data_IF_381510311120
#
_entry.id   IF_381510311120
#
_cell.length_a   1.000
_cell.length_b   1.000
_cell.length_c   1.000
_cell.angle_alpha   90.00
_cell.angle_beta   90.00
_cell.angle_gamma   90.00
#
_symmetry.space_group_name_H-M   'P 1'
#
loop_
_entity.id
_entity.type
_entity.pdbx_description
1 polymer ?
#
# COMPACT_ATOMS: atom_id res chain seq x y z
N UNK A 1 -16.96 15.03 -0.62
CA UNK A 1 -16.04 13.67 -0.10
C UNK A 1 -15.10 13.96 -0.75
N UNK A 2 -13.32 13.86 -0.11
CA UNK A 2 -12.56 13.82 -0.33
C UNK A 2 -12.49 12.16 -1.20
N UNK A 3 -11.31 12.32 -1.68
CA UNK A 3 -10.45 10.74 -2.34
C UNK A 3 -11.26 9.34 -1.40
N UNK A 4 -9.95 10.28 -0.09
CA UNK A 4 -10.21 8.80 0.75
C UNK A 4 -11.60 8.30 1.52
N UNK A 5 -12.37 9.87 1.31
CA UNK A 5 -13.92 9.12 2.28
C UNK A 5 -14.72 8.65 1.04
N UNK A 6 -14.65 8.71 -0.38
CA UNK A 6 -15.19 8.16 -1.35
C UNK A 6 -14.71 7.12 -1.22
N UNK A 7 -13.48 6.52 -1.91
CA UNK A 7 -12.82 4.93 -1.51
C UNK A 7 -13.76 3.97 -0.34
N UNK A 8 -13.63 4.83 1.02
CA UNK A 8 -13.74 4.20 1.50
C UNK A 8 -15.65 4.18 1.89
N UNK A 9 -16.26 4.37 1.32
CA UNK A 9 -17.92 5.09 1.25
C UNK A 9 -18.17 3.65 0.27
N UNK A 10 -17.82 4.10 -0.57
CA UNK A 10 -17.94 2.64 -1.55
C UNK A 10 -17.29 1.09 -1.32
N UNK A 11 -16.19 1.48 -0.52
CA UNK A 11 -15.47 -0.42 0.11
C UNK A 11 -16.55 -0.61 1.36
N UNK A 12 -17.42 0.33 1.92
CA UNK A 12 -18.44 0.01 3.33
C UNK A 12 -19.89 -0.25 2.85
N UNK A 13 -20.12 0.14 1.56
CA UNK A 13 -21.95 0.26 0.65
C UNK A 13 -22.27 1.11 1.27
N UNK A 14 -21.45 2.58 1.46
CA UNK A 14 -22.20 3.68 2.20
C UNK A 14 -22.40 4.21 1.11
N UNK A 15 -22.92 5.41 1.26
CA UNK A 15 -23.33 6.42 -0.06
C UNK A 15 -22.54 7.64 0.46
N UNK A 16 -21.88 7.75 1.95
CA UNK A 16 -21.31 8.89 2.61
C UNK A 16 -20.97 8.44 3.39
N UNK A 17 -19.12 9.40 3.70
CA UNK A 17 -18.83 8.92 4.84
C UNK A 17 -18.51 10.34 5.60
N UNK A 18 -18.02 10.41 6.57
CA UNK A 18 -17.21 11.88 7.30
C UNK A 18 -16.39 11.24 8.36
N UNK A 19 -15.31 12.04 8.47
CA UNK A 19 -13.74 11.96 9.29
C UNK A 19 -14.39 11.62 10.53
N UNK A 20 -13.83 10.83 10.88
CA UNK A 20 -14.22 9.80 12.19
C UNK A 20 -14.95 8.93 12.25
N UNK A 21 -15.42 8.18 11.52
CA UNK A 21 -16.87 7.47 11.68
C UNK A 21 -15.57 6.07 11.71
N UNK A 22 -16.12 5.32 12.25
CA UNK A 22 -16.06 3.70 11.72
C UNK A 22 -16.70 2.85 11.21
N UNK A 23 -15.69 2.16 9.93
CA UNK A 23 -16.84 1.43 8.82
C UNK A 23 -16.01 0.00 8.97
N UNK A 24 -16.88 -0.95 8.46
CA UNK A 24 -16.55 -2.22 7.82
C UNK A 24 -16.16 -1.89 6.42
N UNK A 25 -15.39 -2.34 6.23
CA UNK A 25 -14.56 -1.91 4.64
C UNK A 25 -14.56 -3.37 3.93
N UNK A 26 -15.21 -3.62 2.56
CA UNK A 26 -13.95 -4.84 2.14
C UNK A 26 -12.91 -4.27 1.10
N UNK A 27 -12.03 -5.51 1.61
CA UNK A 27 -10.44 -5.10 1.11
C UNK A 27 -10.35 -5.84 0.03
N UNK A 28 -9.75 -5.13 -1.09
CA UNK A 28 -8.89 -5.54 -2.56
C UNK A 28 -7.74 -6.13 -2.34
N UNK A 29 -7.11 -6.07 -2.16
CA UNK A 29 -5.73 -6.59 -2.24
C UNK A 29 -5.40 -6.38 -0.39
N UNK A 30 -4.78 -7.81 0.43
CA UNK A 30 -4.08 -7.91 1.84
C UNK A 30 -2.41 -8.51 1.45
N UNK A 31 -1.94 -7.23 1.71
CA UNK A 31 -0.29 -7.86 1.17
C UNK A 31 0.62 -8.40 2.70
N UNK A 32 1.47 -9.30 2.95
CA UNK A 32 1.97 -9.48 4.15
C UNK A 32 3.63 -9.99 3.34
N UNK A 33 4.64 -9.85 4.57
CA UNK A 33 5.71 -10.46 4.03
C UNK A 33 6.36 -11.07 5.26
N UNK A 34 7.85 -11.37 5.17
CA UNK A 34 8.35 -12.01 6.22
C UNK A 34 8.50 -12.04 7.29
N UNK A 35 8.38 -10.69 7.81
CA UNK A 35 8.25 -9.73 9.12
C UNK A 35 7.52 -10.34 10.15
N UNK A 36 6.05 -10.09 9.49
CA UNK A 36 5.42 -9.79 10.12
C UNK A 36 4.22 -11.15 9.95
N UNK A 37 4.21 -11.54 8.46
CA UNK A 37 3.34 -12.75 7.92
C UNK A 37 3.03 -13.75 8.87
N UNK A 38 4.51 -14.16 8.92
CA UNK A 38 4.08 -15.39 10.63
C UNK A 38 3.62 -14.98 11.84
N UNK A 39 3.16 -14.04 12.15
CA UNK A 39 2.53 -13.19 13.66
C UNK A 39 0.76 -13.37 13.00
N UNK A 40 1.22 -13.11 11.72
CA UNK A 40 -0.67 -12.56 11.19
C UNK A 40 -0.85 -13.86 11.39
N UNK A 41 -0.31 -15.14 10.56
CA UNK A 41 -0.88 -16.62 10.25
C UNK A 41 -1.19 -17.48 11.92
N UNK A 42 0.12 -17.47 12.80
CA UNK A 42 0.07 -17.86 13.79
C UNK A 42 -1.55 -17.12 14.48
N UNK A 43 -2.03 -16.02 14.64
CA UNK A 43 -3.28 -15.65 14.84
C UNK A 43 -4.48 -15.83 14.30
N UNK A 44 -4.25 -15.62 13.26
CA UNK A 44 -5.32 -16.34 12.33
C UNK A 44 -5.65 -18.08 12.20
N UNK A 45 -4.35 -18.58 12.46
CA UNK A 45 -5.02 -19.88 12.79
C UNK A 45 -5.03 -20.23 14.44
N UNK A 46 -4.93 -19.52 15.66
CA UNK A 46 -5.47 -19.77 16.62
C UNK A 46 -6.61 -18.81 16.85
N UNK A 47 -7.25 -17.99 16.29
CA UNK A 47 -8.78 -17.59 16.28
C UNK A 47 -9.50 -18.01 15.84
N UNK A 48 -9.23 -18.53 14.26
CA UNK A 48 -10.11 -19.03 13.30
C UNK A 48 -10.10 -20.82 13.24
N UNK A 49 -8.53 -21.45 13.95
CA UNK A 49 -8.71 -22.74 13.80
C UNK A 49 -7.60 -23.23 13.01
N UNK A 50 -7.18 -24.10 13.22
CA UNK A 50 -5.99 -24.66 12.10
C UNK A 50 -6.16 -25.44 10.33
N UNK A 51 -7.33 -25.45 10.54
CA UNK A 51 -8.31 -25.52 9.13
C UNK A 51 -8.75 -24.33 8.49
N UNK A 52 -8.40 -23.55 9.09
CA UNK A 52 -9.16 -22.06 8.72
C UNK A 52 -8.61 -21.83 7.24
N UNK A 53 -9.75 -21.20 6.10
CA UNK A 53 -9.48 -20.60 5.20
C UNK A 53 -9.18 -19.30 4.90
N UNK A 54 -8.25 -18.57 4.13
CA UNK A 54 -8.53 -17.05 3.78
C UNK A 54 -9.57 -16.73 3.18
N UNK A 55 -10.08 -15.74 3.29
CA UNK A 55 -11.69 -15.46 2.74
C UNK A 55 -11.53 -15.42 0.81
N UNK A 56 -10.41 -14.92 0.22
CA UNK A 56 -9.62 -15.36 -1.06
C UNK A 56 -8.30 -15.09 -1.10
N UNK A 57 -7.82 -16.47 -1.36
CA UNK A 57 -6.37 -16.56 -2.14
C UNK A 57 -6.30 -15.93 -3.14
N UNK A 58 -7.04 -15.27 -3.96
CA UNK A 58 -6.16 -13.99 -5.23
C UNK A 58 -6.45 -12.93 -4.41
N UNK A 59 -7.05 -12.46 -3.49
CA UNK A 59 -6.90 -11.18 -2.80
C UNK A 59 -5.49 -11.29 -1.30
N UNK A 60 -5.10 -12.15 -1.37
CA UNK A 60 -3.65 -12.32 -0.73
C UNK A 60 -2.32 -12.20 -1.25
N UNK A 61 -1.62 -11.32 -1.01
CA UNK A 61 -0.41 -10.89 -1.99
C UNK A 61 0.76 -11.40 -0.84
N UNK A 62 1.82 -12.35 -0.74
CA UNK A 62 2.34 -12.65 0.41
C UNK A 62 3.70 -12.36 -0.56
N UNK A 63 4.95 -11.31 -0.47
CA UNK A 63 6.28 -11.52 -1.05
C UNK A 63 7.21 -11.36 0.42
N UNK A 64 8.10 -12.30 0.61
CA UNK A 64 8.89 -12.20 1.43
C UNK A 64 10.58 -10.85 0.89
N UNK A 65 10.75 -10.26 1.30
CA UNK A 65 11.78 -9.27 1.23
C UNK A 65 12.70 -8.53 2.16
N UNK A 66 12.24 -8.56 3.53
CA UNK A 66 13.48 -8.17 4.44
C UNK A 66 14.08 -9.18 4.81
N UNK A 67 13.94 -10.36 5.13
CA UNK A 67 14.95 -11.54 5.80
C UNK A 67 15.54 -12.15 4.89
N UNK A 68 15.53 -11.72 3.80
CA UNK A 68 15.94 -13.07 2.39
C UNK A 68 18.26 -12.50 2.71
N UNK A 69 18.47 -13.30 2.00
CA UNK A 69 19.79 -12.95 1.89
C UNK A 69 20.76 -13.02 3.04
N UNK A 70 20.48 -13.73 3.94
CA UNK A 70 21.13 -13.73 5.40
C UNK A 70 21.38 -15.27 6.43
N UNK A 71 22.42 -15.46 6.75
CA UNK A 71 22.35 -16.85 7.21
C UNK A 71 21.91 -17.23 8.47
N UNK A 72 21.03 -16.13 8.73
CA UNK A 72 19.94 -16.57 10.40
C UNK A 72 19.26 -17.54 10.12
N UNK A 73 18.91 -18.29 10.91
CA UNK A 73 18.09 -19.72 11.00
C UNK A 73 16.47 -19.21 10.95
N UNK A 74 16.33 -18.19 12.48
CA UNK A 74 15.09 -17.56 12.45
C UNK A 74 14.35 -16.86 11.59
N UNK A 75 15.25 -15.62 10.68
CA UNK A 75 14.69 -15.18 9.51
C UNK A 75 14.26 -16.09 8.41
N UNK A 76 15.37 -17.18 8.28
CA UNK A 76 15.02 -18.67 7.74
C UNK A 76 13.35 -19.20 7.69
N UNK A 77 13.50 -19.51 8.40
CA UNK A 77 12.45 -20.02 9.60
C UNK A 77 10.69 -19.33 8.78
N UNK A 78 11.31 -18.21 8.78
CA UNK A 78 9.58 -17.62 8.59
C UNK A 78 9.50 -17.40 7.11
N UNK A 79 10.83 -17.11 6.17
CA UNK A 79 10.14 -17.53 5.04
C UNK A 79 9.35 -19.02 4.66
N UNK A 80 9.66 -19.61 5.34
CA UNK A 80 9.31 -21.11 5.17
C UNK A 80 8.06 -21.27 5.54
N UNK A 81 7.53 -21.10 7.01
CA UNK A 81 6.54 -20.42 7.48
C UNK A 81 5.39 -20.14 6.54
N UNK A 82 5.66 -18.47 5.97
CA UNK A 82 4.99 -18.58 5.03
C UNK A 82 5.08 -18.98 3.40
N UNK A 83 5.97 -20.07 3.24
CA UNK A 83 5.54 -21.06 2.02
C UNK A 83 4.97 -21.88 2.39
N UNK A 84 4.79 -22.38 3.56
CA UNK A 84 4.02 -23.62 3.61
C UNK A 84 2.30 -23.02 4.06
N UNK A 85 2.39 -21.83 4.70
CA UNK A 85 0.79 -21.24 4.35
C UNK A 85 0.48 -20.96 2.96
N UNK A 86 1.66 -20.34 2.41
CA UNK A 86 0.72 -20.32 0.98
C UNK A 86 0.31 -21.48 0.23
N UNK A 87 1.05 -22.18 0.10
CA UNK A 87 1.06 -24.09 -0.16
C UNK A 87 -0.39 -24.21 -0.15
N UNK A 88 -0.62 -24.53 1.35
CA UNK A 88 -1.73 -25.05 2.51
C UNK A 88 -3.34 -24.27 1.88
N UNK A 89 -3.26 -22.83 1.88
CA UNK A 89 -4.32 -22.33 1.22
C UNK A 89 -4.23 -21.66 0.05
N UNK A 90 -3.08 -22.22 -1.31
CA UNK A 90 -3.21 -21.85 -2.55
C UNK A 90 -3.64 -20.49 -2.73
N UNK A 91 -2.81 -20.32 -1.86
CA UNK A 91 -2.06 -18.21 -2.53
C UNK A 91 -1.89 -18.05 -3.81
N UNK A 92 -2.87 -17.62 -4.74
CA UNK A 92 -2.30 -17.31 -6.22
C UNK A 92 -0.78 -15.96 -6.48
N UNK A 93 -1.06 -15.57 -5.47
CA UNK A 93 0.28 -14.16 -5.46
C UNK A 93 1.32 -14.89 -4.54
N UNK A 94 2.02 -15.01 -4.62
CA UNK A 94 2.76 -15.49 -3.58
C UNK A 94 4.75 -15.28 -4.55
N UNK A 95 5.14 -14.32 -4.40
CA UNK A 95 6.51 -13.96 -4.87
C UNK A 95 7.50 -14.96 -4.24
N UNK A 96 7.44 -15.83 -3.85
CA UNK A 96 8.91 -16.86 -3.08
C UNK A 96 9.79 -16.68 -3.82
N UNK A 97 11.01 -16.22 -2.92
CA UNK A 97 12.34 -16.89 -3.04
C UNK A 97 13.14 -18.28 -2.85
N UNK A 98 13.15 -18.53 -3.57
CA UNK A 98 13.70 -19.97 -4.03
C UNK A 98 15.21 -20.57 -3.33
N UNK A 99 16.54 -19.51 -3.85
CA UNK A 99 17.94 -19.73 -3.55
C UNK A 99 17.69 -18.82 -2.70
N UNK A 100 18.51 -19.09 -1.38
CA UNK A 100 18.25 -17.73 -0.28
C UNK A 100 19.91 -17.72 0.08
N UNK A 101 21.08 -18.01 -0.75
CA UNK A 101 22.19 -18.21 -0.54
C UNK A 101 22.95 -17.41 -1.43
N UNK A 102 22.26 -16.81 -2.29
CA UNK A 102 22.89 -16.18 -3.68
C UNK A 102 21.54 -15.62 -4.37
N UNK A 103 21.53 -14.33 -3.97
CA UNK A 103 20.58 -13.10 -5.14
C UNK A 103 20.47 -13.73 -6.53
N UNK A 104 21.98 -13.42 -6.92
CA UNK A 104 21.68 -13.32 -8.23
C UNK A 104 21.23 -14.75 -8.64
N UNK A 105 20.75 -15.67 -7.72
CA UNK A 105 20.22 -17.33 -8.16
C UNK A 105 19.01 -17.03 -8.78
N UNK A 106 17.61 -15.84 -8.02
CA UNK A 106 16.93 -15.70 -8.19
C UNK A 106 16.03 -14.50 -9.29
N UNK A 107 16.29 -14.96 -10.59
CA UNK A 107 15.92 -13.95 -11.68
C UNK A 107 14.50 -13.26 -12.03
N UNK A 108 13.96 -14.50 -11.37
CA UNK A 108 11.95 -13.78 -10.83
C UNK A 108 12.16 -13.12 -9.67
N UNK A 109 12.73 -12.80 -8.53
CA UNK A 109 12.51 -12.30 -7.47
C UNK A 109 11.62 -10.99 -7.93
N UNK A 110 11.29 -10.78 -6.99
CA UNK A 110 10.58 -9.29 -7.18
C UNK A 110 10.87 -7.85 -6.58
N UNK A 111 11.79 -8.49 -5.45
CA UNK A 111 12.53 -7.78 -4.46
C UNK A 111 11.32 -6.90 -3.40
N UNK A 112 11.71 -5.61 -3.40
CA UNK A 112 10.92 -4.95 -2.29
C UNK A 112 9.51 -4.82 -2.36
N UNK A 113 8.69 -5.26 -1.80
CA UNK A 113 7.38 -5.90 -1.21
C UNK A 113 6.48 -4.77 -2.03
N UNK A 114 6.42 -3.51 -1.80
CA UNK A 114 5.79 -1.72 -2.26
C UNK A 114 5.95 -2.06 -3.56
N UNK A 115 7.09 -1.98 -4.10
CA UNK A 115 7.46 -1.89 -5.77
C UNK A 115 7.11 -3.34 -6.33
N UNK A 116 7.38 -4.23 -6.06
CA UNK A 116 6.54 -5.39 -6.28
C UNK A 116 5.34 -5.65 -6.69
N UNK A 117 4.24 -5.26 -5.67
CA UNK A 117 2.89 -4.66 -5.19
C UNK A 117 2.83 -3.53 -7.16
N UNK A 118 3.26 -2.72 -7.03
CA UNK A 118 3.37 -2.11 -8.51
C UNK A 118 3.50 -2.85 -9.70
N UNK A 119 4.73 -3.25 -10.25
CA UNK A 119 5.19 -3.96 -11.03
C UNK A 119 4.49 -5.06 -11.20
N UNK A 120 3.77 -5.72 -10.14
CA UNK A 120 2.84 -6.87 -10.49
C UNK A 120 1.68 -6.68 -10.90
N UNK A 121 1.07 -5.13 -10.92
CA UNK A 121 -0.17 -4.64 -10.91
C UNK A 121 -1.27 -5.12 -10.07
N UNK A 122 -0.56 -5.30 -8.86
CA UNK A 122 -1.60 -4.75 -7.59
C UNK A 122 -2.18 -4.08 -7.02
N UNK A 123 -1.39 -2.71 -7.53
CA UNK A 123 -1.98 -1.59 -7.27
C UNK A 123 -2.63 -0.61 -8.13
N UNK A 124 -4.43 -0.84 -8.03
CA UNK A 124 -5.44 -0.40 -8.55
C UNK A 124 -5.96 0.56 -8.45
N UNK A 125 -6.09 1.82 -9.32
CA UNK A 125 -6.77 3.08 -8.78
C UNK A 125 -8.12 3.11 -7.76
N UNK A 126 -8.26 3.31 -6.99
CA UNK A 126 -10.34 3.27 -5.93
C UNK A 126 -10.33 2.25 -5.06
N UNK A 127 -8.99 1.01 -4.84
CA UNK A 127 -9.27 0.30 -3.96
C UNK A 127 -8.87 0.69 -2.69
N UNK A 128 -9.19 -0.22 -1.89
CA UNK A 128 -8.74 -0.76 -0.69
C UNK A 128 -7.60 -1.43 -0.54
N UNK A 129 -6.20 -0.83 -0.25
CA UNK A 129 -5.03 -1.98 -0.13
C UNK A 129 -4.49 -2.15 1.42
N UNK A 130 -4.63 -2.81 2.37
CA UNK A 130 -3.88 -3.20 3.55
C UNK A 130 -2.72 -4.29 3.47
N UNK A 131 -1.73 -3.52 3.72
CA UNK A 131 -0.50 -4.58 4.25
C UNK A 131 -0.01 -4.19 5.75
N UNK A 132 0.73 -5.30 6.22
CA UNK A 132 1.53 -5.58 7.65
C UNK A 132 2.48 -4.94 7.19
N UNK A 133 3.05 -3.85 7.14
CA UNK A 133 3.74 -3.08 6.34
C UNK A 133 4.04 -1.61 6.63
N UNK A 134 4.52 -0.59 7.09
CA UNK A 134 3.99 0.79 7.31
C UNK A 134 3.90 1.38 6.32
N UNK A 135 5.09 1.60 5.39
CA UNK A 135 5.18 1.85 4.11
C UNK A 135 3.97 1.53 3.14
N UNK A 136 3.09 0.72 3.27
CA UNK A 136 2.12 0.11 2.70
C UNK A 136 1.16 1.35 1.71
N UNK A 137 1.34 2.78 2.71
CA UNK A 137 0.73 3.93 1.88
C UNK A 137 1.42 4.31 0.80
N UNK A 138 2.34 4.26 0.59
CA UNK A 138 3.08 3.64 -1.27
C UNK A 138 2.08 4.18 -2.10
N UNK A 139 1.24 2.87 -1.88
CA UNK A 139 0.32 2.59 -2.86
C UNK A 139 -0.65 3.33 -3.01
N UNK A 140 -0.73 4.37 -2.87
CA UNK A 140 -1.86 5.70 -2.11
C UNK A 140 -1.59 6.64 -3.52
N UNK A 141 -0.07 6.04 -4.13
CA UNK A 141 0.26 7.16 -6.04
C UNK A 141 -0.65 6.29 -6.67
N UNK A 142 -1.36 5.39 -6.54
CA UNK A 142 -2.00 4.93 -7.99
C UNK A 142 -3.33 5.23 -7.62
N UNK A 143 -3.76 5.94 -6.05
CA UNK A 143 -5.28 6.67 -5.96
C UNK A 143 -5.82 5.83 -5.17
N UNK A 144 -5.08 4.95 -4.47
CA UNK A 144 -5.81 3.97 -3.62
C UNK A 144 -5.98 4.55 -2.06
N UNK A 145 -6.96 3.97 -1.16
CA UNK A 145 -7.10 3.60 0.52
C UNK A 145 -5.45 2.77 0.36
N UNK A 146 -4.45 3.36 1.04
CA UNK A 146 -3.92 2.13 1.19
C UNK A 146 -3.21 2.51 2.88
N UNK A 147 -2.80 1.45 3.63
CA UNK A 147 -2.33 1.86 4.82
C UNK A 147 -1.59 0.69 5.38
N UNK A 148 -0.49 0.74 6.30
CA UNK A 148 -0.06 0.01 7.08
C UNK A 148 -1.17 -0.25 8.24
N UNK A 149 -0.96 -2.06 8.75
CA UNK A 149 -2.06 -2.35 9.45
C UNK A 149 -0.96 -3.32 10.47
N UNK A 150 -1.17 -3.87 11.76
CA UNK A 150 -1.25 -4.76 12.73
C UNK A 150 -1.44 -6.35 12.40
N UNK A 151 -1.04 -7.07 13.60
CA UNK A 151 -1.60 -8.62 13.34
C UNK A 151 -2.69 -8.32 13.78
N UNK A 152 -3.96 -7.40 14.21
CA UNK A 152 -5.05 -7.43 14.53
C UNK A 152 -5.58 -5.84 14.72
N UNK A 153 -6.61 -5.74 13.52
CA UNK A 153 -6.42 -4.11 13.49
C UNK A 153 -8.00 -3.93 13.44
N UNK A 154 -8.04 -2.42 13.95
CA UNK A 154 -9.04 -1.67 13.40
C UNK A 154 -8.57 -0.13 13.06
N UNK A 155 -9.40 0.88 12.42
CA UNK A 155 -9.49 1.69 12.06
C UNK A 155 -10.50 2.91 11.96
N UNK A 156 -10.58 4.27 11.22
CA UNK A 156 -11.29 5.11 11.12
C UNK A 156 -10.98 5.75 9.66
N UNK A 157 -12.23 6.56 9.69
CA UNK A 157 -11.97 7.16 8.23
C UNK A 157 -11.75 8.50 8.58
N UNK A 158 -10.07 8.74 8.24
CA UNK A 158 -9.23 9.82 8.68
C UNK A 158 -9.53 10.89 7.48
N UNK A 159 -9.65 12.43 8.42
CA UNK A 159 -9.81 13.78 7.65
C UNK A 159 -8.39 13.86 6.79
N UNK A 160 -8.60 14.45 5.73
CA UNK A 160 -7.32 14.89 4.98
C UNK A 160 -6.88 16.29 4.82
N UNK A 161 -5.52 16.11 4.59
CA UNK A 161 -4.94 17.38 4.53
C UNK A 161 -4.18 17.47 3.41
N UNK A 162 -4.97 18.64 2.58
CA UNK A 162 -4.59 18.77 1.03
C UNK A 162 -3.40 20.03 0.74
N UNK A 163 -2.25 19.01 0.20
CA UNK A 163 -1.03 19.64 -0.99
C UNK A 163 -1.62 20.38 -1.80
N UNK A 164 -1.31 21.26 -1.91
CA UNK A 164 -1.14 22.05 -3.30
C UNK A 164 -0.36 22.77 -4.25
N UNK A 165 0.75 21.52 -4.68
CA UNK A 165 1.82 22.10 -4.84
C UNK A 165 1.52 22.12 -6.81
N UNK A 166 2.22 23.44 -7.23
CA UNK A 166 1.88 24.53 -8.18
C UNK A 166 3.07 24.73 -8.47
N UNK A 167 3.54 24.45 -9.69
CA UNK A 167 4.58 25.61 -10.67
C UNK A 167 5.61 24.24 -11.09
N UNK A 168 7.01 24.75 -11.57
CA UNK A 168 7.76 23.96 -12.86
C UNK A 168 8.77 23.22 -11.07
N UNK A 169 8.89 22.12 -11.23
CA UNK A 169 9.98 21.62 -10.52
C UNK A 169 11.44 22.06 -10.93
N UNK A 170 12.94 22.97 -10.78
CA UNK A 170 14.23 22.62 -11.00
C UNK A 170 14.26 21.15 -11.38
N UNK A 171 14.83 20.84 -12.73
CA UNK A 171 15.91 19.64 -12.90
C UNK A 171 16.52 18.96 -11.69
N UNK A 172 17.14 19.59 -10.95
CA UNK A 172 18.18 19.31 -9.81
C UNK A 172 16.89 19.03 -8.50
N UNK A 173 16.29 19.27 -8.62
CA UNK A 173 15.11 18.81 -7.49
C UNK A 173 14.13 17.58 -7.75
N UNK A 174 14.24 16.42 -6.90
CA UNK A 174 13.36 15.36 -7.28
C UNK A 174 12.16 15.36 -6.13
N UNK A 175 11.14 14.13 -6.42
CA UNK A 175 10.12 14.23 -5.68
C UNK A 175 10.39 14.09 -4.17
N UNK A 176 11.62 13.39 -4.12
CA UNK A 176 12.54 13.18 -2.29
C UNK A 176 12.48 14.52 -2.00
N UNK A 177 13.13 15.70 -2.25
CA UNK A 177 13.05 17.12 -1.92
C UNK A 177 11.72 17.60 -1.78
N UNK A 178 11.15 17.10 -2.14
CA UNK A 178 9.56 17.93 -1.89
C UNK A 178 8.81 17.25 -0.98
N UNK A 179 8.69 15.95 -0.68
CA UNK A 179 8.27 15.49 0.55
C UNK A 179 9.06 15.47 1.43
N UNK A 180 10.21 15.60 2.13
CA UNK A 180 10.94 16.20 2.90
C UNK A 180 10.74 17.15 3.21
N UNK A 181 10.71 18.64 2.29
CA UNK A 181 10.19 19.80 2.73
C UNK A 181 9.01 19.66 2.99
N UNK A 182 7.93 19.37 2.64
CA UNK A 182 6.68 19.01 3.36
C UNK A 182 6.78 18.31 4.77
N UNK A 183 6.96 17.04 4.91
CA UNK A 183 7.62 16.71 6.20
C UNK A 183 8.49 17.89 6.79
N UNK A 184 9.98 18.40 7.03
CA UNK A 184 10.27 19.61 7.85
C UNK A 184 9.48 20.67 7.83
N UNK A 185 8.12 21.54 7.27
CA UNK A 185 7.49 21.88 7.56
C UNK A 185 6.22 21.43 8.89
N UNK A 186 5.73 20.55 8.87
CA UNK A 186 4.72 20.14 9.43
C UNK A 186 5.27 19.40 10.45
N UNK A 187 6.54 18.74 10.54
CA UNK A 187 6.96 18.07 11.56
C UNK A 187 5.91 16.32 11.10
N UNK A 188 6.99 15.46 11.87
CA UNK A 188 6.54 13.85 12.33
C UNK A 188 5.98 13.22 12.57
N UNK A 189 4.83 14.53 13.55
CA UNK A 189 3.39 14.46 13.82
C UNK A 189 2.52 15.39 12.74
N UNK A 190 3.07 16.29 11.72
CA UNK A 190 2.00 17.01 11.72
C UNK A 190 0.65 16.27 10.62
N UNK A 191 0.77 15.21 10.03
CA UNK A 191 -0.39 14.65 9.26
C UNK A 191 -0.90 13.23 10.65
N UNK A 192 -0.84 12.82 11.60
CA UNK A 192 -1.39 12.46 12.56
C UNK A 192 -2.27 11.99 12.47
N UNK A 193 -2.47 10.88 12.06
CA UNK A 193 -4.19 10.40 11.88
C UNK A 193 -5.19 11.23 10.99
N UNK A 194 -4.80 11.92 9.98
CA UNK A 194 -4.89 11.97 8.35
C UNK A 194 -4.52 11.63 6.86
N UNK A 195 -5.13 11.00 6.31
CA UNK A 195 -4.53 11.27 4.95
C UNK A 195 -3.99 12.45 4.47
N UNK A 196 -3.21 12.29 3.15
CA UNK A 196 -2.44 13.12 3.10
C UNK A 196 -2.70 13.90 1.41
N UNK A 197 -3.36 14.11 0.82
CA UNK A 197 -3.59 13.89 -0.78
C UNK A 197 -2.78 15.44 -1.40
N UNK A 198 -2.09 14.65 -2.35
CA UNK A 198 -1.41 15.77 -3.27
C UNK A 198 -2.08 16.12 -4.26
N UNK A 199 -1.88 16.99 -5.15
CA UNK A 199 -2.14 17.79 -6.32
C UNK A 199 -2.20 18.67 -6.48
N UNK A 200 -2.12 19.45 -7.55
CA UNK A 200 -1.72 20.37 -8.43
C UNK A 200 -1.01 20.12 -9.49
N UNK A 201 -0.21 20.78 -10.32
CA UNK A 201 0.42 20.94 -11.47
C UNK A 201 1.93 20.40 -11.23
N UNK A 202 2.74 20.55 -10.08
CA UNK A 202 3.41 19.63 -10.20
C UNK A 202 3.42 18.24 -10.11
N UNK A 203 2.30 17.98 -9.32
CA UNK A 203 2.06 16.30 -8.83
C UNK A 203 1.82 15.76 -10.10
N UNK A 204 0.70 16.41 -11.40
CA UNK A 204 0.69 16.20 -12.45
C UNK A 204 2.02 15.61 -13.23
N UNK A 205 3.26 16.76 -13.22
CA UNK A 205 4.36 16.10 -14.03
C UNK A 205 4.82 15.20 -13.42
N UNK A 206 4.99 14.70 -12.46
CA UNK A 206 5.70 13.29 -11.69
C UNK A 206 5.73 12.15 -12.89
N UNK A 207 6.27 11.49 -12.24
CA UNK A 207 6.15 9.62 -12.61
C UNK A 207 5.70 8.92 -11.92
N UNK A 208 5.20 8.15 -11.94
CA UNK A 208 4.22 6.92 -10.90
C UNK A 208 6.19 6.70 -9.68
N UNK A 209 7.08 6.12 -10.56
CA UNK A 209 7.98 6.25 -9.18
C UNK A 209 8.37 7.68 -7.99
N UNK A 210 8.14 8.58 -9.03
CA UNK A 210 8.36 10.20 -8.01
C UNK A 210 7.45 10.32 -7.13
N UNK A 211 5.45 9.80 -7.57
CA UNK A 211 4.37 9.46 -6.99
C UNK A 211 4.60 8.57 -6.18
N UNK A 212 5.17 7.68 -6.20
CA UNK A 212 5.56 6.62 -5.10
C UNK A 212 6.45 7.06 -4.29
N UNK A 213 7.27 7.64 -4.53
CA UNK A 213 8.51 8.54 -3.20
C UNK A 213 7.46 8.98 -2.57
N UNK A 214 6.70 10.45 -3.00
CA UNK A 214 5.94 11.36 -2.08
C UNK A 214 5.14 10.53 -1.34
N UNK A 215 4.07 9.13 -1.38
CA UNK A 215 3.52 8.72 -1.02
C UNK A 215 4.26 7.64 0.02
N UNK A 216 4.71 7.32 -0.38
CA UNK A 216 5.72 6.57 0.72
C UNK A 216 6.89 6.71 1.93
N UNK A 217 6.72 8.07 1.72
CA UNK A 217 6.90 9.00 3.07
C UNK A 217 6.11 9.56 3.92
N UNK A 218 4.88 9.27 3.57
CA UNK A 218 3.83 9.68 4.33
C UNK A 218 3.44 9.10 5.98
N UNK A 219 4.12 8.06 5.92
CA UNK A 219 3.63 7.60 7.24
C UNK A 219 4.96 8.11 8.45
N UNK A 220 6.03 9.00 7.67
CA UNK A 220 6.85 9.70 8.61
C UNK A 220 7.01 10.89 9.28
N UNK A 221 5.01 11.19 8.38
CA UNK A 221 4.60 12.44 8.95
C UNK A 221 3.70 12.02 9.86
N UNK A 222 3.59 11.00 10.24
CA UNK A 222 2.36 10.29 11.05
C UNK A 222 0.75 10.07 9.99
N UNK A 223 1.05 10.10 8.94
CA UNK A 223 0.05 10.26 8.01
C UNK A 223 -0.70 8.99 8.36
N UNK A 224 -1.34 8.82 7.96
CA UNK A 224 -2.67 6.79 7.37
C UNK A 224 -2.17 6.94 5.83
N UNK A 225 -2.61 7.48 5.03
CA UNK A 225 -2.65 7.10 3.46
C UNK A 225 -2.01 8.85 2.94
N UNK A 226 -1.01 8.08 2.03
CA UNK A 226 -1.07 9.48 0.96
C UNK A 226 -1.64 8.82 -0.37
N UNK A 227 -1.78 10.06 -0.47
CA UNK A 227 -3.28 9.47 -1.80
C UNK A 227 -2.80 11.29 -3.45
N UNK A 228 -2.52 10.12 -4.50
CA UNK A 228 -2.56 10.88 -5.81
C UNK A 228 -3.88 10.96 -6.61
N UNK A 229 -4.27 11.66 -7.08
CA UNK A 229 -5.05 11.15 -7.92
C UNK A 229 -4.78 10.96 -9.59
N UNK A 230 -5.15 9.41 -9.76
CA UNK A 230 -4.95 8.74 -10.99
C UNK A 230 -5.39 9.21 -12.00
N UNK A 231 -4.46 9.14 -13.11
CA UNK A 231 -4.09 10.40 -14.76
C UNK A 231 -3.40 9.47 -15.36
N UNK A 232 -3.29 9.58 -16.65
CA UNK A 232 -2.71 9.15 -17.62
C UNK A 232 -1.23 8.87 -17.45
N UNK A 233 -0.74 9.55 -16.95
CA UNK A 233 1.09 8.10 -15.92
C UNK A 233 0.23 7.58 -15.57
N UNK A 234 -0.71 7.26 -14.25
CA UNK A 234 -1.17 6.38 -13.73
C UNK A 234 -1.75 5.04 -15.19
N UNK A 235 -2.32 5.31 -15.39
CA UNK A 235 -3.14 4.63 -16.75
C UNK A 235 -2.14 3.75 -17.69
N UNK A 236 -1.04 4.93 -17.87
CA UNK A 236 0.02 3.90 -18.86
C UNK A 236 0.84 3.39 -17.85
N UNK A 237 1.33 3.40 -16.86
CA UNK A 237 2.02 3.05 -16.16
C UNK A 237 1.21 1.07 -15.99
N UNK A 238 -0.25 1.17 -16.11
CA UNK A 238 -1.19 0.08 -15.48
C UNK A 238 -1.16 -0.76 -16.64
N UNK A 239 -1.50 -0.09 -18.23
CA UNK A 239 -1.48 -1.11 -19.11
C UNK A 239 -1.24 -2.18 -19.33
N UNK A 240 0.13 -2.51 -18.79
CA UNK A 240 0.78 -3.80 -19.16
C UNK A 240 0.91 -4.79 -17.65
N UNK A 241 0.34 -4.39 -16.88
CA UNK A 241 0.76 -4.69 -15.60
C UNK A 241 -0.50 -5.76 -15.10
N UNK A 242 -1.72 -5.17 -15.29
CA UNK A 242 -3.01 -6.15 -14.87
C UNK A 242 -4.22 -5.94 -16.01
N UNK A 243 -4.96 -6.52 -15.82
CA UNK A 243 -6.15 -6.85 -16.78
C UNK A 243 -7.28 -6.80 -15.86
N UNK A 244 -7.11 -6.60 -14.21
CA UNK A 244 -8.33 -6.50 -13.86
C UNK A 244 -9.12 -4.88 -13.89
N UNK A 245 -10.78 -5.34 -13.91
CA UNK A 245 -11.44 -3.82 -13.61
C UNK A 245 -11.11 -3.11 -12.25
N UNK A 246 -10.74 -1.69 -12.45
CA UNK A 246 -10.83 -1.07 -11.60
C UNK A 246 -11.29 0.15 -11.74
N UNK A 247 -12.09 0.98 -11.21
CA UNK A 247 -12.55 2.50 -11.24
C UNK A 247 -11.77 3.55 -10.25
N UNK A 248 -11.67 4.32 -10.74
CA UNK A 248 -10.81 5.17 -10.23
C UNK A 248 -11.60 6.43 -9.75
N UNK A 249 -11.05 7.08 -8.60
CA UNK A 249 -11.99 8.20 -7.23
C UNK A 249 -11.26 9.51 -7.30
N UNK A 250 -12.08 10.44 -7.53
CA UNK A 250 -11.74 11.71 -7.78
C UNK A 250 -12.57 12.20 -6.26
N UNK A 251 -11.68 13.18 -5.57
CA UNK A 251 -12.49 13.70 -4.40
C UNK A 251 -13.11 15.19 -5.76
N UNK A 252 -14.76 15.24 -4.61
CA UNK A 252 -15.48 16.03 -5.09
C UNK A 252 -15.01 17.74 -4.92
N UNK A 253 -15.41 18.77 -6.07
CA UNK A 253 -14.49 20.30 -6.03
C UNK A 253 -14.90 20.87 -4.45
N UNK A 254 -15.62 20.63 -3.86
CA UNK A 254 -15.90 21.36 -2.78
C UNK A 254 -15.81 20.44 -1.63
N UNK A 255 -15.21 19.12 -1.55
CA UNK A 255 -14.33 18.66 -0.37
C UNK A 255 -13.67 19.27 0.57
N UNK A 256 -13.61 19.20 1.69
CA UNK A 256 -13.26 20.02 3.24
C UNK A 256 -12.34 18.93 3.64
#
# INVERSE_FOLDING_TARGET
MTMTEKILARASDKSQLAPGENVWVNVDILMTHDVCGPGVIGTFKKEFGENAKVWDSEKLVVIPDHYIFTSDERANRNVDILRDFCVEQNIKYFYDIKDRGNFKANPDYKGVCHVALAQEGHCRPGEVLLGTDSHTCTAGAFGEFATGIGNTDAGFVPPTLRFVLDGEMPHYLLAKDLILQIIGEISVAGATYKAMEFVGSTVESLTMEERMTLCNMVVEAGGKNGIVPADNTTYKYLEDKTSEPFEPVFSDGQAR
#
